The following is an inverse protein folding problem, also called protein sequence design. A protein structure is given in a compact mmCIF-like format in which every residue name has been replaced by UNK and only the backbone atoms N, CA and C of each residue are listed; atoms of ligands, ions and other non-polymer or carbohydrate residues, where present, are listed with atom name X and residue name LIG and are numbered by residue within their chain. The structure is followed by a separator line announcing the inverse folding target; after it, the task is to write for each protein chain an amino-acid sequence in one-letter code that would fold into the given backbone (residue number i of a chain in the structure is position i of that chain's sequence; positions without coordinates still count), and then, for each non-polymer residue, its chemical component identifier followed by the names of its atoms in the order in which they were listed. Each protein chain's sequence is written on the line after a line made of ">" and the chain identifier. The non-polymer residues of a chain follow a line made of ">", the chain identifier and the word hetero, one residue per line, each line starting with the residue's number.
data_IF_498130407452
#
_entry.id   IF_498130407452
#
_cell.length_a   1.000
_cell.length_b   1.000
_cell.length_c   1.000
_cell.angle_alpha   90.00
_cell.angle_beta   90.00
_cell.angle_gamma   90.00
#
_symmetry.space_group_name_H-M   'P 1'
#
loop_
_entity.id
_entity.type
_entity.pdbx_description
1 polymer ?
#
# COMPACT_ATOMS: atom_id res chain seq x y z
N UNK A 1 -0.07 -17.60 -6.89
CA UNK A 1 0.80 -17.03 -6.45
C UNK A 1 1.91 -16.75 -6.23
N UNK A 2 3.47 -15.74 -6.97
CA UNK A 2 4.07 -15.54 -6.52
C UNK A 2 5.11 -14.71 -5.61
N UNK A 3 5.90 -15.28 -4.72
CA UNK A 3 6.23 -14.39 -3.67
C UNK A 3 8.10 -14.48 -3.86
N UNK A 4 8.29 -13.39 -3.67
CA UNK A 4 10.09 -13.26 -3.60
C UNK A 4 10.24 -12.09 -2.72
N UNK A 5 9.18 -11.66 -1.85
CA UNK A 5 8.67 -11.36 -0.70
C UNK A 5 8.33 -11.70 0.26
N UNK A 6 8.30 -12.42 1.53
CA UNK A 6 7.57 -12.85 2.37
C UNK A 6 6.02 -12.06 2.89
N UNK A 7 4.90 -12.24 3.45
CA UNK A 7 3.54 -11.96 3.42
C UNK A 7 2.61 -12.93 3.88
N UNK A 8 2.67 -12.73 5.64
CA UNK A 8 1.57 -13.68 5.59
C UNK A 8 -0.16 -13.04 5.82
N UNK A 9 -0.21 -11.33 5.65
CA UNK A 9 -1.52 -10.87 5.01
C UNK A 9 -1.82 -11.28 4.04
N UNK A 10 -1.09 -10.89 2.83
CA UNK A 10 -0.77 -11.11 1.60
C UNK A 10 -1.41 -12.17 0.97
N UNK A 11 -0.70 -13.35 1.48
CA UNK A 11 -0.94 -14.85 1.15
C UNK A 11 -1.88 -15.22 2.08
N UNK A 12 -2.54 -15.19 2.85
CA UNK A 12 -3.76 -15.42 3.50
C UNK A 12 -5.26 -15.23 2.88
N UNK A 13 -5.16 -13.71 2.80
CA UNK A 13 -6.41 -12.46 2.13
C UNK A 13 -6.26 -13.54 0.67
N UNK A 14 -5.20 -13.42 0.02
CA UNK A 14 -5.59 -13.82 -1.42
C UNK A 14 -5.74 -15.35 -1.47
N UNK A 15 -5.09 -16.38 -0.95
CA UNK A 15 -5.55 -17.36 -0.66
C UNK A 15 -7.14 -18.27 -0.04
N UNK A 16 -7.00 -17.57 1.16
CA UNK A 16 -8.60 -17.41 1.60
C UNK A 16 -10.04 -16.77 0.45
N UNK A 17 -9.37 -15.77 -0.25
CA UNK A 17 -10.56 -14.78 -0.94
C UNK A 17 -10.54 -15.70 -2.30
N UNK A 18 -9.70 -16.54 -2.85
CA UNK A 18 -9.85 -17.62 -4.08
C UNK A 18 -10.42 -18.86 -3.90
N UNK A 19 -10.65 -19.36 -2.23
CA UNK A 19 -11.21 -20.48 -1.65
C UNK A 19 -12.70 -20.03 -1.65
N UNK A 20 -12.86 -18.50 -1.19
CA UNK A 20 -13.95 -18.27 -0.96
C UNK A 20 -15.11 -18.40 -2.62
N UNK A 21 -14.35 -17.74 -3.54
CA UNK A 21 -14.89 -17.99 -4.51
C UNK A 21 -15.01 -18.90 -5.44
N UNK A 22 -14.60 -20.14 -4.68
CA UNK A 22 -14.96 -21.41 -5.42
C UNK A 22 -13.39 -21.78 -5.95
N UNK A 23 -12.13 -21.28 -6.23
CA UNK A 23 -10.65 -21.74 -6.83
C UNK A 23 -9.94 -21.73 -6.01
N UNK A 24 -8.79 -22.29 -6.39
CA UNK A 24 -7.46 -22.81 -6.01
C UNK A 24 -6.55 -21.57 -5.85
N UNK A 25 -5.89 -21.86 -4.64
CA UNK A 25 -4.40 -20.88 -4.72
C UNK A 25 -3.16 -21.57 -5.01
N UNK A 26 -2.10 -21.93 -5.60
CA UNK A 26 -0.77 -22.22 -5.66
C UNK A 26 0.21 -21.20 -4.57
N UNK A 27 0.61 -21.42 -3.95
CA UNK A 27 1.70 -20.69 -3.01
C UNK A 27 3.18 -20.82 -3.16
N UNK A 28 3.78 -19.96 -4.24
CA UNK A 28 5.59 -20.24 -4.85
C UNK A 28 6.07 -18.78 -4.04
N UNK A 29 7.20 -19.70 -2.83
CA UNK A 29 8.03 -18.91 -2.12
C UNK A 29 9.40 -18.41 -2.94
N UNK A 30 9.88 -18.45 -2.46
CA UNK A 30 11.01 -17.20 -2.52
C UNK A 30 11.89 -18.44 -2.93
N UNK A 31 12.36 -19.70 -2.54
CA UNK A 31 13.17 -20.35 -2.72
C UNK A 31 12.17 -21.72 -4.06
N UNK A 32 10.97 -21.54 -4.57
CA UNK A 32 10.36 -22.43 -5.27
C UNK A 32 10.49 -22.37 -6.51
N UNK A 33 10.85 -21.13 -7.26
CA UNK A 33 10.93 -20.61 -8.66
C UNK A 33 11.70 -19.57 -8.70
N UNK A 34 12.41 -18.80 -7.77
CA UNK A 34 13.74 -18.03 -8.32
C UNK A 34 13.41 -17.07 -9.54
N UNK A 35 12.17 -16.41 -9.27
CA UNK A 35 11.86 -15.54 -10.38
C UNK A 35 13.03 -14.62 -11.06
N UNK A 36 13.36 -14.68 -12.21
CA UNK A 36 14.55 -14.06 -12.96
C UNK A 36 16.07 -14.12 -12.50
N UNK A 37 16.16 -15.22 -11.85
CA UNK A 37 17.51 -16.10 -11.32
C UNK A 37 17.67 -17.43 -12.13
N UNK A 38 16.78 -18.23 -11.74
CA UNK A 38 16.76 -19.34 -12.43
C UNK A 38 15.93 -19.54 -13.80
N UNK A 39 15.04 -18.92 -13.81
CA UNK A 39 14.36 -18.55 -15.26
C UNK A 39 14.09 -17.17 -15.87
N UNK A 40 14.03 -16.75 -16.93
CA UNK A 40 13.95 -15.84 -17.31
C UNK A 40 11.71 -14.86 -16.22
N UNK A 41 12.00 -14.22 -16.47
CA UNK A 41 10.21 -13.37 -15.61
C UNK A 41 9.54 -13.62 -16.92
N UNK A 42 9.70 -13.81 -18.33
CA UNK A 42 8.86 -14.03 -19.61
C UNK A 42 8.91 -14.99 -19.88
N UNK A 43 9.72 -16.23 -19.73
CA UNK A 43 9.80 -17.84 -19.65
C UNK A 43 8.63 -17.94 -18.36
N UNK A 44 8.79 -18.22 -17.45
CA UNK A 44 8.21 -18.14 -16.15
C UNK A 44 6.23 -17.53 -16.36
N UNK A 45 6.33 -16.26 -16.65
CA UNK A 45 4.66 -15.75 -17.12
C UNK A 45 4.47 -16.77 -18.49
N UNK A 46 4.68 -17.25 -19.49
CA UNK A 46 4.44 -18.04 -20.24
C UNK A 46 3.96 -19.08 -19.92
N UNK A 47 4.81 -19.93 -18.98
CA UNK A 47 4.41 -21.76 -18.74
C UNK A 47 3.21 -21.04 -17.78
N UNK A 48 3.60 -20.47 -16.84
CA UNK A 48 2.43 -20.41 -15.48
C UNK A 48 0.99 -20.11 -16.21
N UNK A 49 0.78 -19.11 -17.26
CA UNK A 49 -0.14 -18.99 -18.04
C UNK A 49 -1.13 -19.80 -18.74
N UNK A 50 -0.24 -20.92 -18.75
CA UNK A 50 -0.34 -22.36 -19.74
C UNK A 50 -1.31 -23.40 -18.44
N UNK A 51 -1.28 -22.85 -17.07
CA UNK A 51 -1.58 -24.12 -16.30
C UNK A 51 -2.85 -23.37 -14.82
N UNK A 52 -3.08 -21.81 -15.11
CA UNK A 52 -3.59 -20.82 -14.18
C UNK A 52 -4.23 -19.94 -14.79
N UNK A 53 -5.79 -19.66 -13.92
CA UNK A 53 -6.55 -18.29 -14.76
C UNK A 53 -5.49 -17.10 -14.44
N UNK A 54 -5.01 -17.19 -13.37
CA UNK A 54 -4.66 -15.25 -12.81
C UNK A 54 -3.52 -15.58 -12.00
N UNK A 55 -2.41 -14.77 -12.15
CA UNK A 55 -1.22 -14.35 -11.67
C UNK A 55 -1.28 -13.31 -10.50
N UNK A 56 -0.93 -13.67 -9.68
CA UNK A 56 -1.12 -12.88 -8.02
C UNK A 56 0.65 -12.80 -8.18
N UNK A 57 1.71 -11.56 -7.83
CA UNK A 57 3.05 -11.49 -7.77
C UNK A 57 3.54 -10.49 -6.54
N UNK A 58 3.99 -10.71 -5.50
CA UNK A 58 4.92 -9.65 -4.67
C UNK A 58 6.62 -10.16 -4.88
N UNK A 59 6.88 -9.42 -5.36
CA UNK A 59 7.65 -9.11 -6.13
C UNK A 59 9.17 -7.74 -5.48
N UNK A 60 10.26 -7.76 -5.58
CA UNK A 60 10.90 -5.99 -5.12
C UNK A 60 10.86 -5.52 -6.29
N UNK A 61 11.39 -5.63 -7.30
CA UNK A 61 11.61 -4.70 -8.70
C UNK A 61 10.17 -4.51 -9.68
N UNK A 62 9.70 -3.28 -10.26
CA UNK A 62 8.90 -2.90 -10.33
C UNK A 62 8.47 -3.22 -12.02
N UNK A 63 10.01 -3.84 -11.95
CA UNK A 63 9.72 -4.09 -13.75
C UNK A 63 9.47 -5.73 -14.04
N UNK A 64 10.11 -6.14 -12.61
CA UNK A 64 9.66 -7.52 -12.85
C UNK A 64 8.51 -8.07 -12.84
N UNK A 65 7.23 -7.38 -12.77
CA UNK A 65 5.93 -7.07 -12.50
C UNK A 65 5.17 -6.59 -14.00
N UNK A 66 5.88 -6.01 -14.59
CA UNK A 66 5.56 -5.25 -16.11
C UNK A 66 5.86 -6.56 -17.16
N UNK A 67 7.18 -7.02 -16.55
CA UNK A 67 7.81 -8.25 -17.67
C UNK A 67 7.31 -9.38 -17.58
N UNK A 68 6.29 -9.89 -16.51
CA UNK A 68 5.35 -10.56 -16.04
C UNK A 68 4.05 -10.30 -16.89
N UNK A 69 3.52 -9.06 -16.83
CA UNK A 69 2.30 -8.47 -17.35
C UNK A 69 2.32 -8.70 -18.67
N UNK A 70 3.68 -8.30 -19.35
CA UNK A 70 3.73 -8.15 -20.85
C UNK A 70 4.06 -10.12 -21.62
N UNK A 71 4.17 -10.69 -20.61
CA UNK A 71 4.31 -12.29 -21.57
C UNK A 71 3.40 -12.95 -21.13
N UNK A 72 2.10 -12.67 -19.94
CA UNK A 72 1.47 -13.43 -19.17
C UNK A 72 0.00 -13.45 -20.81
N UNK A 73 -0.30 -14.57 -20.80
CA UNK A 73 -2.01 -14.35 -21.34
C UNK A 73 -3.10 -14.57 -20.45
N UNK A 74 -2.93 -14.36 -19.31
CA UNK A 74 -4.08 -14.30 -17.84
C UNK A 74 -3.77 -13.18 -17.15
N UNK A 75 -4.54 -12.71 -16.93
CA UNK A 75 -4.27 -11.41 -15.58
C UNK A 75 -3.53 -11.09 -15.06
N UNK A 76 -2.89 -10.16 -14.62
CA UNK A 76 -1.56 -10.25 -13.59
C UNK A 76 -2.12 -9.29 -12.61
N UNK A 77 -2.16 -9.68 -11.24
CA UNK A 77 -2.14 -8.83 -10.22
C UNK A 77 -0.90 -8.51 -9.23
N UNK A 78 -0.71 -7.04 -9.74
CA UNK A 78 0.10 -6.96 -8.45
C UNK A 78 -0.62 -6.65 -6.85
N UNK A 79 0.28 -7.57 -6.68
CA UNK A 79 0.49 -7.47 -4.58
C UNK A 79 1.45 -7.14 -4.29
N UNK A 80 2.27 -6.18 -4.34
CA UNK A 80 3.26 -5.35 -3.79
C UNK A 80 4.67 -5.69 -4.92
N UNK A 81 5.51 -4.33 -5.25
CA UNK A 81 6.72 -4.05 -5.76
C UNK A 81 7.15 -2.79 -4.44
N UNK A 82 8.28 -2.48 -4.97
CA UNK A 82 8.99 -1.47 -4.30
C UNK A 82 8.77 -0.19 -4.68
N UNK A 83 8.05 0.03 -5.59
CA UNK A 83 7.22 1.27 -6.08
C UNK A 83 5.72 1.49 -5.77
N UNK A 84 5.34 -0.07 -5.55
CA UNK A 84 3.31 0.24 -5.42
C UNK A 84 3.11 -0.90 -4.90
N UNK A 85 1.98 -0.64 -4.23
CA UNK A 85 1.13 -1.26 -3.24
C UNK A 85 -0.37 -1.25 -3.53
N UNK A 86 -0.83 -2.10 -5.16
CA UNK A 86 -2.26 -1.09 -5.05
C UNK A 86 -2.93 -1.78 -4.60
N UNK A 87 -3.25 -3.28 -4.30
CA UNK A 87 -4.10 -3.94 -3.47
C UNK A 87 -4.33 -3.07 -2.20
N UNK A 88 -3.39 -2.70 -1.36
CA UNK A 88 -4.06 -2.02 -0.14
C UNK A 88 -3.99 -0.66 -0.66
N UNK A 89 -4.04 0.42 -1.49
CA UNK A 89 -4.40 1.66 -1.40
C UNK A 89 -5.95 1.61 -1.76
N UNK A 90 -6.75 0.42 -2.41
CA UNK A 90 -7.63 -0.18 -2.95
C UNK A 90 -8.50 -0.18 -2.09
N UNK A 91 -7.86 -1.38 -0.81
CA UNK A 91 -8.31 -1.63 0.57
C UNK A 91 -8.57 0.10 1.57
N UNK A 92 -7.98 -0.04 1.24
CA UNK A 92 -8.00 1.55 2.35
C UNK A 92 -9.09 2.74 1.95
N UNK A 93 -8.94 2.70 0.53
CA UNK A 93 -9.87 3.70 0.11
C UNK A 93 -11.91 2.83 -0.05
N UNK A 94 -11.53 1.48 0.18
CA UNK A 94 -13.12 0.78 0.33
C UNK A 94 -13.00 1.25 2.04
N UNK A 95 -12.44 0.81 2.93
CA UNK A 95 -12.87 0.99 4.36
C UNK A 95 -12.91 2.45 4.52
N UNK A 96 -12.00 3.72 4.17
CA UNK A 96 -12.75 5.11 3.98
C UNK A 96 -14.64 5.15 3.84
N UNK A 97 -14.58 4.47 2.23
CA UNK A 97 -16.26 4.10 1.91
C UNK A 97 -16.85 3.93 3.06
N UNK A 98 -16.87 2.58 3.56
CA UNK A 98 -17.10 2.35 4.68
C UNK A 98 -17.73 2.99 5.87
N UNK A 99 -16.44 3.39 6.32
CA UNK A 99 -16.38 4.25 7.40
C UNK A 99 -17.52 6.16 7.21
N UNK A 100 -17.21 6.40 6.18
CA UNK A 100 -17.58 7.62 5.38
C UNK A 100 -18.78 8.11 4.67
N UNK A 101 -18.97 7.06 3.56
CA UNK A 101 -20.08 6.91 2.75
C UNK A 101 -19.74 7.39 1.11
N UNK A 102 -18.06 7.98 1.57
CA UNK A 102 -18.15 8.89 0.33
C UNK A 102 -16.37 8.69 0.23
N UNK A 103 -15.60 8.57 -0.98
CA UNK A 103 -14.09 8.83 -1.59
C UNK A 103 -13.89 9.81 -1.86
N UNK A 104 -14.57 10.86 -1.94
CA UNK A 104 -13.93 11.86 -2.88
C UNK A 104 -14.33 13.31 -2.05
N UNK A 105 -13.74 14.43 -2.37
CA UNK A 105 -13.15 15.50 -1.18
C UNK A 105 -12.78 15.24 0.37
N UNK A 106 -12.02 14.43 -0.08
CA UNK A 106 -11.25 13.57 1.44
C UNK A 106 -10.14 14.69 1.48
N UNK A 107 -9.89 14.96 2.64
CA UNK A 107 -8.23 15.40 2.94
C UNK A 107 -7.70 14.56 4.23
N UNK A 108 -6.41 13.36 2.79
CA UNK A 108 -5.98 12.63 3.46
C UNK A 108 -4.25 13.19 4.01
N UNK A 109 -3.83 12.93 5.28
CA UNK A 109 -2.78 13.20 5.50
C UNK A 109 -1.82 11.49 5.91
N UNK A 110 -0.90 11.82 4.94
CA UNK A 110 -0.27 10.60 5.05
C UNK A 110 1.56 11.33 5.76
N UNK A 111 1.59 10.37 6.82
CA UNK A 111 3.12 10.25 7.74
C UNK A 111 4.06 9.63 7.58
N UNK A 112 5.23 10.33 6.98
CA UNK A 112 6.20 8.70 7.09
C UNK A 112 6.60 9.35 5.93
N UNK A 113 7.42 7.89 5.54
CA UNK A 113 8.12 7.62 4.50
C UNK A 113 7.26 7.35 2.86
N UNK A 114 8.47 7.98 1.62
CA UNK A 114 8.28 8.32 0.48
C UNK A 114 7.81 7.02 0.04
N UNK A 115 7.31 5.66 0.54
CA UNK A 115 7.28 4.62 0.32
C UNK A 115 6.70 3.88 -1.20
N UNK A 116 6.38 3.14 -1.56
CA UNK A 116 5.42 2.36 -2.41
C UNK A 116 4.09 2.58 -1.85
N UNK A 117 3.67 2.55 -0.78
CA UNK A 117 2.22 3.02 0.06
C UNK A 117 1.88 4.51 -0.53
N UNK A 118 2.87 5.24 0.19
CA UNK A 118 2.95 6.83 -0.54
C UNK A 118 2.70 6.67 -2.23
N UNK A 119 3.34 6.33 -2.59
CA UNK A 119 3.59 6.39 -4.02
C UNK A 119 2.04 5.61 -4.83
N UNK A 120 1.60 4.98 -4.03
CA UNK A 120 -0.02 4.21 -4.29
C UNK A 120 -0.67 4.89 -3.93
N UNK A 121 -0.56 5.75 -2.79
CA UNK A 121 -1.59 6.85 -2.70
C UNK A 121 -1.75 8.36 -3.31
N UNK A 122 -0.56 8.57 -3.98
CA UNK A 122 -0.44 9.67 -5.68
C UNK A 122 -0.88 9.14 -6.46
N UNK A 123 -1.14 7.64 -7.04
CA UNK A 123 -1.86 7.06 -7.92
C UNK A 123 -2.94 7.17 -7.89
N UNK A 124 -3.48 6.77 -6.85
CA UNK A 124 -5.45 7.03 -6.87
C UNK A 124 -5.68 8.35 -6.41
N UNK A 125 -4.97 9.08 -5.87
CA UNK A 125 -4.97 11.01 -6.20
C UNK A 125 -5.44 11.51 -7.59
N UNK A 126 -4.49 10.16 -8.15
CA UNK A 126 -4.31 11.18 -10.15
C UNK A 126 -5.73 10.37 -10.73
N UNK A 127 -6.95 9.96 -9.75
CA UNK A 127 -7.69 9.37 -10.57
C UNK A 127 -9.14 9.86 -9.80
N UNK A 128 -8.83 10.02 -8.32
CA UNK A 128 -10.10 10.48 -7.29
C UNK A 128 -9.88 12.41 -6.90
N UNK A 129 -11.09 12.38 -6.84
CA UNK A 129 -10.37 14.00 -6.38
C UNK A 129 -10.42 13.95 -4.73
N UNK A 130 -9.09 14.39 -4.01
CA UNK A 130 -8.66 14.76 -2.83
C UNK A 130 -7.76 15.83 -2.66
N UNK A 131 -7.63 16.15 -1.28
CA UNK A 131 -6.48 16.86 -1.07
C UNK A 131 -5.38 15.90 -0.14
N UNK A 132 -4.43 15.77 -0.76
CA UNK A 132 -3.24 14.62 -0.49
C UNK A 132 -1.79 15.24 0.26
N UNK A 133 -1.64 15.66 2.12
CA UNK A 133 -0.71 16.04 2.20
C UNK A 133 0.01 14.87 2.94
N UNK A 134 1.48 15.13 2.08
CA UNK A 134 2.55 14.16 2.77
C UNK A 134 3.54 14.71 3.53
N UNK A 135 3.57 14.43 4.69
CA UNK A 135 4.34 14.43 5.52
C UNK A 135 5.70 13.83 5.75
N UNK A 136 6.55 14.12 5.03
CA UNK A 136 7.58 13.26 4.87
C UNK A 136 8.73 13.72 5.00
N UNK A 137 10.09 13.55 5.78
CA UNK A 137 11.68 13.87 5.87
C UNK A 137 12.10 14.43 5.06
N UNK A 138 13.09 15.25 4.78
CA UNK A 138 14.19 15.61 3.80
C UNK A 138 14.76 14.51 3.11
N UNK A 139 15.06 14.24 2.10
CA UNK A 139 15.35 12.88 1.52
C UNK A 139 14.99 11.51 1.08
N UNK A 140 13.51 11.78 1.56
CA UNK A 140 12.81 10.08 1.66
C UNK A 140 11.45 10.74 1.14
N UNK A 141 11.52 11.65 -0.16
CA UNK A 141 10.65 11.50 -1.06
C UNK A 141 9.94 10.86 -1.25
N UNK A 142 8.67 10.92 -2.05
CA UNK A 142 8.34 9.88 -2.77
C UNK A 142 8.78 10.13 -4.38
N UNK A 143 8.58 8.61 -5.28
CA UNK A 143 9.20 8.36 -6.21
C UNK A 143 8.59 9.80 -7.32
N UNK A 144 9.68 10.74 -8.03
CA UNK A 144 9.39 11.54 -8.70
C UNK A 144 9.04 11.34 -10.05
N UNK A 145 8.71 10.54 -10.41
CA UNK A 145 7.87 10.24 -11.67
C UNK A 145 6.58 9.88 -11.43
N UNK A 146 6.24 9.23 -10.35
CA UNK A 146 4.94 8.62 -9.91
C UNK A 146 4.16 9.84 -9.36
N UNK A 147 5.07 11.43 -8.86
CA UNK A 147 4.73 12.80 -8.45
C UNK A 147 4.17 13.41 -9.55
N UNK A 148 5.16 13.82 -10.11
CA UNK A 148 4.93 14.16 -11.72
C UNK A 148 4.06 14.34 -12.45
N UNK A 149 3.74 12.77 -12.75
CA UNK A 149 2.58 12.46 -13.37
C UNK A 149 1.28 12.66 -12.71
N UNK A 150 1.35 12.59 -11.30
CA UNK A 150 -0.09 12.78 -10.67
C UNK A 150 -0.68 13.94 -10.78
N UNK A 151 0.69 15.22 -10.66
CA UNK A 151 0.46 16.72 -10.68
C UNK A 151 -0.06 17.21 -12.13
N UNK A 152 0.43 16.38 -12.86
CA UNK A 152 -0.07 16.60 -14.56
C UNK A 152 -1.00 16.23 -14.74
N UNK A 153 -1.81 15.19 -14.44
CA UNK A 153 -2.84 14.70 -14.11
C UNK A 153 -3.79 16.27 -13.44
N UNK A 154 -3.40 16.58 -12.92
CA UNK A 154 -4.28 17.96 -12.06
C UNK A 154 -5.85 17.39 -11.55
N UNK A 155 -6.09 15.90 -10.87
CA UNK A 155 -7.36 16.08 -10.18
C UNK A 155 -7.18 16.26 -8.74
N UNK A 156 -6.42 15.87 -8.39
CA UNK A 156 -6.32 16.27 -6.45
C UNK A 156 -5.07 17.35 -6.47
N UNK A 157 -4.79 17.70 -5.16
CA UNK A 157 -4.19 18.54 -4.90
C UNK A 157 -3.58 18.07 -4.04
N UNK A 158 -1.62 17.47 -4.10
CA UNK A 158 -1.19 17.05 -3.41
C UNK A 158 0.08 18.16 -3.52
N UNK A 159 0.70 18.09 -2.05
CA UNK A 159 1.71 18.67 -1.57
C UNK A 159 2.23 18.09 -0.46
N UNK A 160 3.88 18.20 -0.37
CA UNK A 160 4.92 17.62 0.66
C UNK A 160 4.69 18.95 1.43
N UNK A 161 4.79 18.08 2.94
CA UNK A 161 5.47 19.05 3.93
C UNK A 161 6.45 18.64 4.38
N UNK A 162 7.14 19.52 5.20
CA UNK A 162 8.32 18.77 6.38
C UNK A 162 7.75 18.87 7.69
N UNK A 163 6.73 19.84 8.14
CA UNK A 163 6.11 19.49 8.94
C UNK A 163 4.85 18.41 9.38
N UNK A 164 4.41 17.75 10.14
CA UNK A 164 3.54 16.42 10.58
C UNK A 164 2.71 17.67 11.11
N UNK A 165 2.33 18.44 11.72
CA UNK A 165 1.32 19.59 12.07
C UNK A 165 0.73 20.34 11.11
N UNK A 166 1.78 20.46 10.51
CA UNK A 166 1.03 21.73 8.87
C UNK A 166 0.30 20.69 8.16
N UNK A 167 0.66 19.41 7.68
CA UNK A 167 0.16 18.36 6.72
C UNK A 167 -1.23 17.53 7.62
N UNK A 168 -1.24 17.19 8.38
CA UNK A 168 -2.38 17.11 9.52
C UNK A 168 -3.27 17.89 9.65
N UNK A 169 -3.16 19.37 9.43
CA UNK A 169 -4.56 20.09 9.88
C UNK A 169 -5.85 19.89 9.11
N UNK A 170 -6.96 19.77 9.95
CA UNK A 170 -7.67 19.41 9.56
C UNK A 170 -7.85 18.28 8.50
N UNK A 171 -7.21 16.98 8.75
CA UNK A 171 -7.46 15.71 7.74
C UNK A 171 -8.15 15.27 8.10
N UNK A 172 -9.29 14.46 7.34
CA UNK A 172 -10.29 13.67 7.54
C UNK A 172 -9.52 12.04 7.40
N UNK A 173 -8.47 11.94 7.14
CA UNK A 173 -7.86 11.01 7.27
C UNK A 173 -6.26 10.64 7.68
N UNK A 174 -5.70 10.37 8.86
CA UNK A 174 -4.36 10.55 9.07
C UNK A 174 -3.59 8.73 8.76
N UNK A 175 -2.73 9.00 8.08
CA UNK A 175 -2.41 7.28 7.64
C UNK A 175 -1.15 7.52 7.65
N UNK A 176 -0.24 6.33 8.36
CA UNK A 176 1.09 6.12 8.38
C UNK A 176 1.53 4.70 7.79
N UNK A 177 2.99 4.51 7.85
CA UNK A 177 3.55 3.49 6.98
C UNK A 177 5.05 3.25 8.51
N UNK A 178 5.17 1.90 8.25
CA UNK A 178 6.11 1.84 9.18
C UNK A 178 7.70 2.43 8.03
N UNK A 179 8.33 3.25 8.96
CA UNK A 179 9.59 3.56 8.83
C UNK A 179 10.87 3.38 7.60
N UNK A 180 10.84 1.68 8.12
CA UNK A 180 11.79 0.89 7.60
C UNK A 180 11.03 -0.33 6.82
N UNK A 181 10.56 -0.22 5.52
CA UNK A 181 10.22 -1.66 4.75
C UNK A 181 11.05 -2.62 4.59
N UNK A 182 10.86 -3.68 4.41
CA UNK A 182 11.53 -5.14 4.35
C UNK A 182 12.41 -5.26 3.19
N UNK A 183 13.45 -4.89 3.59
CA UNK A 183 14.57 -4.74 2.70
C UNK A 183 15.70 -3.62 3.26
N UNK A 184 14.84 -2.88 3.98
CA UNK A 184 15.82 -1.93 4.82
C UNK A 184 16.23 -1.73 6.08
N UNK A 185 16.10 -2.96 6.63
CA UNK A 185 16.47 -3.28 7.88
C UNK A 185 17.99 -2.81 8.11
N UNK A 186 18.77 -2.78 7.59
CA UNK A 186 20.19 -2.28 7.79
C UNK A 186 20.17 -0.78 7.86
N UNK A 187 19.33 -0.02 7.78
CA UNK A 187 18.99 1.20 8.11
C UNK A 187 18.04 1.92 9.32
N UNK A 188 17.42 1.03 9.27
CA UNK A 188 16.62 1.15 10.89
C UNK A 188 17.16 2.24 11.72
N UNK A 189 18.20 2.23 12.48
CA UNK A 189 18.65 2.65 13.55
C UNK A 189 18.66 4.12 12.65
N UNK A 190 19.19 4.21 11.79
CA UNK A 190 19.19 6.13 10.94
C UNK A 190 17.57 6.33 10.96
N UNK A 191 16.81 5.73 10.57
CA UNK A 191 15.45 6.29 9.88
C UNK A 191 14.63 6.67 11.27
N UNK A 192 15.15 5.72 12.70
CA UNK A 192 14.58 5.84 13.85
C UNK A 192 14.65 7.82 14.12
N UNK A 193 15.93 7.70 13.86
CA UNK A 193 16.35 9.47 14.50
C UNK A 193 16.12 10.18 13.19
N UNK A 194 15.98 10.11 12.00
CA UNK A 194 15.56 11.15 11.10
C UNK A 194 13.59 11.33 11.11
N UNK A 195 13.34 9.91 11.27
CA UNK A 195 11.86 9.64 11.59
C UNK A 195 11.01 9.89 12.64
N UNK A 196 11.78 10.78 13.67
CA UNK A 196 11.75 10.67 15.38
C UNK A 196 10.03 11.39 15.51
N UNK A 197 10.24 13.13 14.65
CA UNK A 197 9.22 13.98 14.30
C UNK A 197 7.88 13.42 13.35
N UNK A 198 8.50 12.24 13.24
CA UNK A 198 7.22 12.10 11.65
C UNK A 198 6.57 11.14 13.00
N UNK A 199 6.25 10.59 13.90
CA UNK A 199 5.59 9.88 14.98
C UNK A 199 3.90 10.68 14.67
N UNK A 200 2.78 9.07 14.49
CA UNK A 200 1.65 9.65 15.09
C UNK A 200 1.09 9.21 16.24
N UNK A 201 1.11 10.15 16.80
CA UNK A 201 0.38 10.89 18.26
C UNK A 201 -0.88 11.15 18.52
N UNK A 202 -0.76 10.98 19.77
CA UNK A 202 -2.02 11.71 20.27
C UNK A 202 -2.26 13.12 20.63
N UNK A 203 -0.76 14.19 20.37
CA UNK A 203 -0.96 15.27 20.42
C UNK A 203 -1.21 15.64 18.81
N UNK A 204 -0.36 14.84 18.19
CA UNK A 204 -0.32 15.01 16.42
C UNK A 204 -1.74 15.59 15.88
N UNK A 205 -2.80 14.12 16.45
CA UNK A 205 -3.92 13.90 15.86
C UNK A 205 -5.27 15.42 16.58
N UNK A 206 -4.70 16.16 17.33
CA UNK A 206 -5.13 17.61 17.92
C UNK A 206 -5.77 18.34 16.53
N UNK A 207 -4.49 18.65 15.71
CA UNK A 207 -4.46 19.16 14.66
C UNK A 207 -5.49 18.65 13.46
N UNK A 208 -6.04 17.06 13.30
CA UNK A 208 -6.94 16.57 12.62
C UNK A 208 -8.08 16.89 12.56
N UNK A 209 -9.07 16.34 11.92
CA UNK A 209 -10.59 16.79 11.77
C UNK A 209 -10.48 16.05 13.32
N UNK A 210 -11.99 16.72 14.32
CA UNK A 210 -12.45 15.84 15.52
C UNK A 210 -13.20 14.18 15.43
N UNK A 211 -12.78 14.16 13.62
CA UNK A 211 -13.78 12.60 13.89
C UNK A 211 -12.91 11.66 12.62
N UNK A 212 -11.91 12.20 12.67
CA UNK A 212 -10.26 11.71 11.75
C UNK A 212 -10.21 10.37 11.99
N UNK A 213 -10.13 9.92 11.00
CA UNK A 213 -9.65 7.84 11.16
C UNK A 213 -7.67 8.29 10.74
N UNK A 214 -7.67 6.95 11.60
CA UNK A 214 -6.70 6.40 11.96
C UNK A 214 -5.63 5.21 11.31
N UNK A 215 -5.27 5.02 9.95
CA UNK A 215 -5.18 4.15 8.93
C UNK A 215 -3.76 3.13 9.19
N UNK A 216 -3.08 2.37 8.99
CA UNK A 216 -1.65 1.97 8.87
C UNK A 216 -1.66 0.66 8.47
N UNK A 217 -1.27 0.19 7.20
CA UNK A 217 -1.44 -1.00 6.16
C UNK A 217 -0.81 -2.11 7.14
N UNK A 218 -0.48 -2.37 8.15
CA UNK A 218 0.06 -3.11 9.60
C UNK A 218 1.45 -3.78 8.60
N UNK A 219 2.39 -4.90 9.25
CA UNK A 219 2.77 -4.60 11.12
C UNK A 219 3.10 -3.04 11.36
N UNK A 220 2.32 -2.80 12.62
CA UNK A 220 2.79 -1.52 13.24
C UNK A 220 4.23 -1.60 14.00
N UNK A 221 5.13 -0.60 13.90
CA UNK A 221 6.18 -0.56 15.32
C UNK A 221 5.66 0.05 16.05
N UNK A 222 4.65 -0.45 16.99
CA UNK A 222 4.05 0.45 18.13
C UNK A 222 5.42 1.00 19.51
N UNK A 223 5.44 2.58 19.06
CA UNK A 223 5.89 3.31 19.90
C UNK A 223 6.85 4.29 18.88
N UNK A 224 7.10 3.69 17.82
CA UNK A 224 8.24 4.29 16.48
C UNK A 224 7.39 4.82 15.25
N UNK A 225 6.69 4.66 14.55
CA UNK A 225 5.84 5.25 13.69
C UNK A 225 4.45 5.63 14.20
N UNK A 226 4.23 5.08 15.16
CA UNK A 226 2.62 5.19 15.56
C UNK A 226 2.60 4.74 17.11
N UNK A 227 1.82 5.68 18.27
CA UNK A 227 1.99 5.02 19.44
C UNK A 227 0.78 4.48 19.47
N UNK A 228 0.86 3.33 20.93
CA UNK A 228 -0.51 2.20 21.16
C UNK A 228 -1.48 3.30 21.72
N UNK A 229 -1.47 4.34 22.01
CA UNK A 229 -2.52 5.49 22.51
C UNK A 229 -3.55 5.35 21.18
N UNK A 230 -2.38 5.23 20.09
CA UNK A 230 -3.29 6.08 18.84
C UNK A 230 -4.03 4.72 18.08
N UNK A 231 -3.00 3.98 17.99
CA UNK A 231 -3.63 2.19 17.26
C UNK A 231 -4.86 1.74 17.61
N UNK A 232 -4.82 1.80 19.61
CA UNK A 232 -5.87 0.89 20.36
C UNK A 232 -6.87 1.93 20.50
N UNK A 233 -6.63 3.30 19.99
CA UNK A 233 -7.57 4.43 20.00
C UNK A 233 -9.00 4.55 19.22
N UNK A 234 -10.05 5.39 19.61
CA UNK A 234 -11.16 5.28 18.83
C UNK A 234 -11.31 5.68 17.26
N UNK A 235 -10.06 6.80 16.59
CA UNK A 235 -10.04 7.03 15.62
C UNK A 235 -9.22 5.49 14.74
N UNK A 236 -8.72 4.76 15.32
CA UNK A 236 -8.04 3.82 14.57
C UNK A 236 -9.22 2.29 13.89
N UNK A 237 -9.04 2.76 12.41
CA UNK A 237 -9.50 1.50 11.73
C UNK A 237 -8.35 0.46 11.01
N UNK A 238 -7.44 0.49 11.78
CA UNK A 238 -6.12 -0.66 11.05
C UNK A 238 -6.69 -1.75 10.72
N UNK A 239 -8.15 -2.55 11.94
CA UNK A 239 -8.17 -4.04 11.52
C UNK A 239 -9.67 -4.31 10.55
N UNK A 240 -10.21 -3.26 10.63
CA UNK A 240 -11.32 -3.21 9.12
C UNK A 240 -10.55 -3.22 7.80
N UNK A 241 -9.41 -2.33 7.76
CA UNK A 241 -8.94 -1.71 6.86
C UNK A 241 -7.66 -3.38 6.50
N UNK A 242 -7.65 -4.00 7.66
CA UNK A 242 -6.30 -5.07 6.85
C UNK A 242 -7.82 -6.34 6.88
N UNK A 243 -9.12 -6.50 7.31
CA UNK A 243 -10.23 -7.20 7.20
C UNK A 243 -10.48 -6.98 5.43
N UNK A 244 -10.87 -5.80 5.03
CA UNK A 244 -10.63 -5.53 3.70
C UNK A 244 -9.97 -5.67 2.27
N UNK A 245 -8.77 -6.08 3.20
CA UNK A 245 -7.88 -6.56 1.80
C UNK A 245 -8.34 -7.96 1.57
N UNK A 246 -9.00 -8.63 2.26
CA UNK A 246 -9.67 -9.85 1.79
C UNK A 246 -10.97 -9.62 0.36
N UNK A 247 -11.73 -8.59 0.99
CA UNK A 247 -12.74 -8.13 0.62
C UNK A 247 -12.72 -7.39 -1.12
N UNK A 248 -11.78 -7.14 -0.94
CA UNK A 248 -11.21 -6.10 -2.17
C UNK A 248 -10.35 -6.77 -2.77
N UNK A 249 -9.55 -7.86 -2.36
CA UNK A 249 -8.65 -8.75 -3.08
C UNK A 249 -9.78 -9.58 -3.90
N UNK A 250 -10.58 -10.09 -3.75
CA UNK A 250 -12.06 -10.89 -4.07
C UNK A 250 -12.21 -10.04 -5.30
N UNK A 251 -13.06 -8.70 -5.45
CA UNK A 251 -13.65 -7.81 -5.95
C UNK A 251 -12.41 -7.85 -7.29
N UNK A 252 -11.07 -7.67 -6.69
CA UNK A 252 -10.35 -7.02 -8.03
C UNK A 252 -10.05 -9.14 -8.93
N UNK A 253 -9.80 -9.53 -8.04
CA UNK A 253 -10.21 -11.14 -8.88
C UNK A 253 -11.34 -11.09 -10.03
N UNK A 254 -12.41 -11.25 -8.76
CA UNK A 254 -13.81 -11.30 -9.97
C UNK A 254 -14.02 -10.15 -11.03
N UNK A 255 -13.78 -9.20 -10.79
CA UNK A 255 -13.09 -8.06 -11.82
C UNK A 255 -12.40 -8.13 -13.04
N UNK A 256 -11.26 -8.90 -13.09
CA UNK A 256 -10.74 -9.29 -13.96
C UNK A 256 -10.62 -10.41 -14.82
N UNK A 257 -12.12 -11.62 -14.67
CA UNK A 257 -12.91 -12.53 -15.49
C UNK A 257 -13.56 -11.54 -16.40
N UNK A 258 -14.39 -10.86 -15.49
CA UNK A 258 -15.35 -10.17 -16.96
C UNK A 258 -14.74 -9.70 -18.07
#
# INVERSE_FOLDING_TARGET
>A
MIFAKPSARTRVSFEVGMFQLGGHALYLGPNDIQIGKRESVGDVSQVLSRYVDIIMSRLFDHEDILELAKHATVPVVNGLTDLLHPCQVMADLFTIYEKRGRNDDLRIAYVGDGNNVTNSWINIASKIPMTLSLAIPEGYDPDDEVLKSAMQNGVSEIQIFRSTAEAVQNADVVYTDVWASMGQEAEAEKRKIVFRDFQVNADLLKHAAADCLVMHCLPAHRGDEITDEVIDGPHAIVFDEAENRLHVQKAIMVKLFE
#
